data_IF_047387551509
#
_entry.id   IF_047387551509
#
_cell.length_a   1.000
_cell.length_b   1.000
_cell.length_c   1.000
_cell.angle_alpha   90.00
_cell.angle_beta   90.00
_cell.angle_gamma   90.00
#
_symmetry.space_group_name_H-M   'P 1'
#
loop_
_entity.id
_entity.type
_entity.pdbx_description
1 polymer ?
#
# COMPACT_ATOMS: atom_id res chain seq x y z
N UNK A 1 -6.59 -44.72 -24.80
CA UNK A 1 -5.63 -44.16 -24.06
C UNK A 1 -6.02 -42.34 -23.56
N UNK A 2 -7.25 -42.23 -24.05
CA UNK A 2 -8.00 -40.81 -23.85
C UNK A 2 -8.80 -41.10 -22.17
N UNK A 3 -9.68 -42.10 -22.09
CA UNK A 3 -9.77 -42.32 -20.49
C UNK A 3 -8.95 -42.04 -19.45
N UNK A 4 -8.03 -42.76 -19.92
CA UNK A 4 -6.79 -42.26 -18.70
C UNK A 4 -6.30 -40.75 -18.29
N UNK A 5 -6.35 -39.89 -19.47
CA UNK A 5 -5.84 -39.10 -19.24
C UNK A 5 -6.87 -37.80 -18.76
N UNK A 6 -8.05 -38.13 -19.39
CA UNK A 6 -9.44 -37.25 -18.69
C UNK A 6 -9.19 -37.76 -17.25
N UNK A 7 -9.06 -39.11 -16.77
CA UNK A 7 -9.36 -39.03 -15.55
C UNK A 7 -8.21 -38.36 -14.27
N UNK A 8 -6.84 -37.83 -15.26
CA UNK A 8 -5.88 -37.15 -14.41
C UNK A 8 -6.01 -36.15 -14.43
N UNK A 9 -6.93 -35.17 -15.61
CA UNK A 9 -7.13 -34.13 -15.52
C UNK A 9 -8.15 -33.53 -14.52
N UNK A 10 -8.98 -34.47 -14.55
CA UNK A 10 -10.39 -34.54 -13.37
C UNK A 10 -9.98 -34.42 -12.44
N UNK A 11 -8.86 -35.55 -11.87
CA UNK A 11 -8.50 -35.16 -10.60
C UNK A 11 -7.52 -33.97 -10.31
N UNK A 12 -6.86 -33.35 -11.02
CA UNK A 12 -6.20 -32.22 -10.89
C UNK A 12 -6.97 -31.30 -10.71
N UNK A 13 -7.59 -31.45 -11.40
CA UNK A 13 -8.79 -29.85 -11.20
C UNK A 13 -9.83 -29.97 -9.90
N UNK A 14 -9.95 -31.20 -9.60
CA UNK A 14 -10.49 -31.25 -7.83
C UNK A 14 -9.86 -30.96 -6.68
N UNK A 15 -8.13 -30.89 -6.87
CA UNK A 15 -7.59 -30.93 -6.27
C UNK A 15 -7.10 -29.36 -5.95
N UNK A 16 -7.18 -28.40 -7.00
CA UNK A 16 -6.86 -26.85 -7.23
C UNK A 16 -7.73 -26.61 -6.61
N UNK A 17 -9.11 -26.57 -7.09
CA UNK A 17 -10.65 -26.34 -6.34
C UNK A 17 -10.39 -26.44 -4.79
N UNK A 18 -10.22 -27.85 -4.38
CA UNK A 18 -10.15 -27.31 -2.86
C UNK A 18 -9.13 -26.94 -2.59
N UNK A 19 -7.98 -26.31 -2.58
CA UNK A 19 -6.82 -25.59 -2.73
C UNK A 19 -7.45 -24.36 -2.48
N UNK A 20 -7.43 -23.61 -3.84
CA UNK A 20 -8.36 -22.39 -3.50
C UNK A 20 -9.34 -22.46 -2.54
N UNK A 21 -10.55 -23.22 -2.69
CA UNK A 21 -11.88 -22.81 -1.63
C UNK A 21 -11.16 -22.51 -0.14
N UNK A 22 -10.18 -23.45 0.18
CA UNK A 22 -9.27 -22.93 1.44
C UNK A 22 -8.84 -22.16 1.68
N UNK A 23 -7.98 -21.52 0.34
CA UNK A 23 -7.64 -20.01 0.70
C UNK A 23 -8.48 -18.93 0.81
N UNK A 24 -9.57 -19.30 -0.09
CA UNK A 24 -10.48 -18.21 0.05
C UNK A 24 -11.19 -18.34 1.26
N UNK A 25 -11.38 -19.45 2.27
CA UNK A 25 -11.73 -19.39 3.58
C UNK A 25 -10.45 -18.60 4.53
N UNK A 26 -9.44 -18.82 4.52
CA UNK A 26 -8.20 -18.43 4.96
C UNK A 26 -8.38 -16.85 4.92
N UNK A 27 -8.72 -16.89 3.59
CA UNK A 27 -8.68 -15.22 3.34
C UNK A 27 -9.79 -14.01 4.15
N UNK A 28 -10.54 -15.09 3.73
CA UNK A 28 -11.66 -14.41 4.54
C UNK A 28 -12.07 -14.05 5.96
N UNK A 29 -10.89 -15.19 6.52
CA UNK A 29 -10.62 -14.94 7.93
C UNK A 29 -9.36 -14.22 8.39
N UNK A 30 -9.20 -13.45 7.05
CA UNK A 30 -7.60 -12.31 6.91
C UNK A 30 -6.32 -12.89 7.62
N UNK A 31 -6.04 -13.99 7.23
CA UNK A 31 -4.98 -15.12 7.70
C UNK A 31 -3.64 -15.34 7.02
N UNK A 32 -4.49 -14.64 5.05
CA UNK A 32 -3.51 -15.25 4.22
C UNK A 32 -2.23 -14.63 4.34
N UNK A 33 -1.16 -15.39 3.60
CA UNK A 33 0.34 -14.63 3.22
C UNK A 33 0.05 -13.82 1.88
N UNK A 34 0.62 -13.19 1.69
CA UNK A 34 1.13 -12.48 0.64
C UNK A 34 1.47 -13.47 -0.68
N UNK A 35 1.86 -14.80 -0.59
CA UNK A 35 2.10 -15.83 -1.76
C UNK A 35 1.20 -16.49 -1.68
N UNK A 36 0.22 -16.51 -0.76
CA UNK A 36 -0.99 -17.39 -0.84
C UNK A 36 -2.33 -16.69 -1.59
N UNK A 37 -2.24 -15.11 -1.13
CA UNK A 37 -2.76 -14.43 -2.36
C UNK A 37 -2.38 -14.14 -3.51
N UNK A 38 -1.25 -13.96 -3.56
CA UNK A 38 -0.82 -13.98 -4.81
C UNK A 38 -0.80 -15.18 -5.85
N UNK A 39 -1.33 -16.51 -5.28
CA UNK A 39 -1.68 -17.66 -5.91
C UNK A 39 -3.41 -17.81 -6.06
N UNK A 40 -4.09 -16.75 -5.51
CA UNK A 40 -5.32 -16.71 -5.61
C UNK A 40 -5.52 -15.11 -6.73
N UNK A 41 -4.78 -14.49 -6.80
CA UNK A 41 -4.37 -13.30 -7.94
C UNK A 41 -4.44 -14.15 -9.33
N UNK A 42 -3.59 -15.13 -9.00
CA UNK A 42 -2.91 -16.04 -10.76
C UNK A 42 -4.25 -16.87 -10.82
N UNK A 43 -4.90 -17.50 -10.00
CA UNK A 43 -5.59 -18.33 -10.45
C UNK A 43 -7.15 -17.99 -11.35
N UNK A 44 -7.46 -16.74 -10.68
CA UNK A 44 -8.85 -15.68 -11.00
C UNK A 44 -8.08 -15.11 -12.56
N UNK A 45 -6.86 -14.98 -12.58
CA UNK A 45 -6.68 -14.36 -13.38
C UNK A 45 -6.62 -15.02 -14.50
N UNK A 46 -6.47 -16.79 -14.47
CA UNK A 46 -5.97 -17.66 -15.65
C UNK A 46 -7.71 -18.53 -15.82
N UNK A 47 -8.44 -18.46 -14.83
CA UNK A 47 -9.45 -18.73 -15.23
C UNK A 47 -10.57 -17.91 -15.62
N UNK A 48 -10.50 -16.63 -14.94
CA UNK A 48 -11.81 -15.60 -15.96
C UNK A 48 -12.93 -16.16 -15.84
N UNK A 49 -13.79 -16.86 -16.47
CA UNK A 49 -15.26 -17.18 -16.28
C UNK A 49 -15.64 -18.90 -16.76
N UNK A 50 -14.41 -19.54 -15.92
CA UNK A 50 -14.50 -20.92 -15.91
C UNK A 50 -14.18 -20.96 -14.07
N UNK A 51 -15.32 -20.94 -13.44
CA UNK A 51 -15.01 -20.41 -11.51
C UNK A 51 -16.52 -20.62 -11.53
N UNK A 52 -16.89 -21.37 -10.39
CA UNK A 52 -18.29 -21.17 -9.66
C UNK A 52 -19.07 -19.93 -9.58
N UNK A 53 -19.99 -19.67 -10.28
CA UNK A 53 -21.04 -18.91 -9.34
C UNK A 53 -21.05 -18.18 -7.94
N UNK A 54 -20.58 -19.03 -6.67
CA UNK A 54 -20.45 -18.61 -5.60
C UNK A 54 -19.32 -17.36 -5.42
N UNK A 55 -18.17 -17.40 -6.72
CA UNK A 55 -17.11 -16.99 -6.58
C UNK A 55 -16.40 -16.01 -7.29
N UNK A 56 -17.60 -14.97 -8.16
CA UNK A 56 -17.67 -13.97 -8.76
C UNK A 56 -17.64 -13.24 -7.98
N UNK A 57 -17.69 -12.60 -7.19
CA UNK A 57 -17.65 -11.73 -6.32
C UNK A 57 -15.47 -11.94 -6.29
N UNK A 58 -15.25 -12.77 -5.87
CA UNK A 58 -13.84 -12.30 -5.70
C UNK A 58 -13.15 -12.15 -7.08
N UNK A 59 -13.65 -13.17 -7.88
CA UNK A 59 -13.11 -12.94 -9.42
C UNK A 59 -12.98 -10.96 -9.76
N UNK A 60 -14.13 -10.54 -9.38
CA UNK A 60 -14.07 -8.81 -9.05
C UNK A 60 -13.31 -8.41 -8.22
N UNK A 61 -12.88 -9.07 -7.26
CA UNK A 61 -12.08 -8.27 -6.31
C UNK A 61 -10.77 -8.61 -6.75
N UNK A 62 -10.27 -9.68 -7.18
CA UNK A 62 -8.89 -9.90 -7.76
C UNK A 62 -8.34 -9.40 -9.02
N UNK A 63 -9.68 -9.19 -10.13
CA UNK A 63 -9.54 -8.75 -10.97
C UNK A 63 -8.97 -7.04 -10.98
N UNK A 64 -9.54 -6.45 -10.05
CA UNK A 64 -9.30 -5.09 -9.73
C UNK A 64 -8.05 -4.98 -8.97
N UNK A 65 -7.74 -5.90 -8.02
CA UNK A 65 -6.87 -6.04 -7.23
C UNK A 65 -5.70 -6.27 -8.06
N UNK A 66 -5.16 -7.11 -9.18
CA UNK A 66 -4.37 -7.17 -10.19
C UNK A 66 -4.53 -5.93 -11.19
N UNK A 67 -5.22 -5.28 -11.71
CA UNK A 67 -5.66 -3.78 -12.03
C UNK A 67 -4.66 -2.71 -11.51
N UNK A 68 -5.27 -2.69 -10.18
CA UNK A 68 -3.89 -1.62 -9.55
C UNK A 68 -2.72 -2.04 -9.13
N UNK A 69 -2.07 -3.08 -9.44
CA UNK A 69 -0.56 -3.87 -8.63
C UNK A 69 -0.04 -3.35 -10.24
N UNK A 70 -0.85 -3.31 -11.70
CA UNK A 70 -0.45 -3.16 -12.82
C UNK A 70 -0.27 -1.95 -13.13
N UNK A 71 -1.00 -0.65 -13.06
CA UNK A 71 -0.93 0.74 -12.43
C UNK A 71 0.11 1.29 -11.70
N UNK A 72 0.52 0.63 -10.36
CA UNK A 72 1.23 1.25 -9.68
C UNK A 72 2.30 0.82 -10.44
N UNK A 73 2.71 -0.15 -10.75
CA UNK A 73 4.06 -0.93 -11.78
C UNK A 73 4.49 0.34 -12.60
N UNK A 74 3.46 0.94 -13.47
CA UNK A 74 3.64 1.58 -14.60
C UNK A 74 4.04 3.18 -13.95
N UNK A 75 3.24 3.70 -12.99
CA UNK A 75 3.69 4.92 -12.12
C UNK A 75 5.19 4.54 -11.70
N UNK A 76 5.75 4.10 -11.24
CA UNK A 76 6.76 3.98 -10.60
C UNK A 76 8.19 3.92 -11.52
N UNK A 77 7.78 3.04 -12.73
CA UNK A 77 8.60 2.91 -14.09
C UNK A 77 8.71 4.48 -14.76
N UNK A 78 7.78 4.87 -14.72
CA UNK A 78 7.38 6.30 -15.62
C UNK A 78 8.43 7.40 -14.41
N UNK A 79 8.11 7.55 -13.25
CA UNK A 79 9.09 8.32 -11.98
C UNK A 79 10.67 7.52 -12.46
N UNK A 80 11.05 6.00 -12.28
CA UNK A 80 12.62 6.13 -12.34
C UNK A 80 13.39 6.44 -13.98
N UNK A 81 12.24 6.45 -14.89
CA UNK A 81 12.41 6.84 -16.37
C UNK A 81 12.66 8.14 -16.45
N UNK A 82 11.84 9.30 -15.90
CA UNK A 82 11.84 11.02 -15.49
C UNK A 82 13.21 11.07 -14.70
N UNK A 83 13.61 10.47 -13.40
CA UNK A 83 14.63 10.40 -12.54
C UNK A 83 16.05 10.57 -13.28
N UNK A 84 16.35 9.58 -14.07
CA UNK A 84 17.28 9.00 -15.19
C UNK A 84 17.63 10.65 -16.05
N UNK A 85 16.77 11.29 -16.07
CA UNK A 85 16.78 12.44 -17.34
C UNK A 85 17.07 13.84 -16.76
N UNK A 86 16.96 13.80 -15.63
CA UNK A 86 17.47 14.91 -14.95
C UNK A 86 19.03 14.89 -14.27
N UNK A 87 19.50 13.58 -14.44
CA UNK A 87 20.85 13.47 -13.40
C UNK A 87 22.46 13.49 -14.68
N UNK A 88 21.79 13.52 -15.91
CA UNK A 88 22.62 13.95 -16.95
C UNK A 88 22.83 15.68 -17.57
N UNK A 89 22.61 16.26 -16.76
CA UNK A 89 22.00 17.89 -17.27
C UNK A 89 23.00 18.51 -16.44
N UNK A 90 23.82 18.42 -15.59
CA UNK A 90 24.53 19.55 -14.96
C UNK A 90 25.71 18.69 -14.62
N UNK A 91 27.10 18.51 -15.44
CA UNK A 91 28.67 18.76 -15.41
C UNK A 91 28.66 19.38 -16.96
N UNK A 92 28.36 20.76 -17.01
CA UNK A 92 29.45 21.65 -17.87
C UNK A 92 30.69 22.06 -17.02
N UNK A 93 31.57 21.21 -17.65
CA UNK A 93 32.91 21.48 -16.92
C UNK A 93 33.49 22.54 -17.67
N UNK A 94 33.52 23.71 -16.49
CA UNK A 94 34.48 25.08 -16.70
C UNK A 94 36.05 24.26 -17.04
N UNK A 95 36.47 24.82 -17.82
CA UNK A 95 37.91 24.31 -18.17
C UNK A 95 39.18 25.48 -17.57
N UNK A 96 39.59 24.87 -16.65
CA UNK A 96 41.06 25.29 -16.21
C UNK A 96 42.02 25.18 -16.54
N UNK A 97 42.92 25.92 -17.58
CA UNK A 97 44.01 25.67 -18.16
C UNK A 97 45.03 25.26 -17.66
N UNK A 98 45.75 24.16 -18.49
CA UNK A 98 46.52 22.98 -17.71
C UNK A 98 47.91 23.92 -17.54
N UNK A 99 49.00 24.15 -16.54
CA UNK A 99 50.51 24.57 -16.35
C UNK A 99 50.98 23.28 -15.88
N UNK A 100 51.95 23.26 -16.41
CA UNK A 100 52.96 22.03 -16.06
C UNK A 100 53.97 22.59 -14.95
N UNK A 101 54.12 22.02 -13.72
CA UNK A 101 55.00 21.68 -12.44
C UNK A 101 55.30 20.69 -12.22
N UNK A 102 56.49 19.80 -11.75
CA UNK A 102 56.82 18.51 -11.05
C UNK A 102 56.72 19.27 -9.79
N UNK A 103 56.64 18.03 -8.79
CA UNK A 103 56.82 18.08 -7.57
C UNK A 103 55.31 18.37 -6.37
N UNK A 104 55.01 17.82 -5.59
CA UNK A 104 54.83 17.53 -4.32
C UNK A 104 53.60 16.95 -4.17
N UNK A 105 53.66 15.58 -3.09
CA UNK A 105 52.22 14.63 -2.81
C UNK A 105 51.98 15.20 -1.48
N UNK A 106 52.55 15.71 -1.14
CA UNK A 106 52.49 16.18 0.52
C UNK A 106 51.24 17.93 1.16
N UNK A 107 51.00 18.40 0.16
CA UNK A 107 49.98 19.34 0.28
C UNK A 107 48.54 19.04 0.05
N UNK A 108 48.25 17.60 0.38
CA UNK A 108 46.94 17.10 0.12
C UNK A 108 45.48 16.94 1.20
N UNK A 109 46.18 17.06 2.86
CA UNK A 109 45.86 16.44 4.24
C UNK A 109 45.37 17.49 4.73
N UNK A 110 45.46 18.50 4.85
CA UNK A 110 44.74 20.08 5.43
C UNK A 110 43.72 21.03 5.04
N UNK A 111 42.91 20.32 4.11
CA UNK A 111 42.10 21.29 3.27
C UNK A 111 40.51 20.79 3.59
N UNK A 112 40.19 19.49 4.07
CA UNK A 112 38.98 18.81 3.71
C UNK A 112 38.12 19.21 5.36
N UNK A 113 38.18 20.02 6.38
CA UNK A 113 37.58 19.70 7.66
C UNK A 113 36.37 21.03 8.08
N UNK A 114 36.10 21.47 6.90
CA UNK A 114 34.94 22.67 7.15
C UNK A 114 33.59 22.86 6.54
N UNK A 115 33.51 22.08 4.99
CA UNK A 115 32.05 21.33 4.81
C UNK A 115 31.69 20.74 4.86
N UNK A 116 32.50 19.64 5.86
CA UNK A 116 31.62 18.10 6.17
C UNK A 116 30.45 18.81 7.25
N UNK A 117 30.80 19.58 8.55
CA UNK A 117 30.23 19.53 8.92
C UNK A 117 28.91 20.85 8.62
N UNK A 118 28.94 21.26 7.90
CA UNK A 118 27.70 22.06 6.87
C UNK A 118 26.72 21.32 6.13
N UNK A 119 27.11 20.01 5.72
CA UNK A 119 26.63 19.36 4.92
C UNK A 119 25.46 18.13 6.20
N UNK A 120 25.91 18.16 7.42
CA UNK A 120 25.58 17.47 7.96
C UNK A 120 24.57 18.17 8.86
N UNK A 121 24.65 19.32 8.88
CA UNK A 121 24.11 20.09 9.73
C UNK A 121 22.12 20.50 8.61
N UNK A 122 22.37 20.45 7.41
CA UNK A 122 21.64 20.57 6.54
C UNK A 122 21.24 19.44 6.32
N UNK A 123 21.74 18.13 6.50
CA UNK A 123 20.63 16.79 7.08
C UNK A 123 20.18 16.42 7.93
N UNK A 124 20.62 17.17 9.15
CA UNK A 124 19.39 17.00 10.34
C UNK A 124 18.55 17.35 10.50
N UNK A 125 18.33 19.37 9.46
CA UNK A 125 17.23 19.73 9.81
C UNK A 125 16.38 19.67 8.23
N UNK A 126 16.88 18.65 7.36
CA UNK A 126 16.11 18.52 6.82
C UNK A 126 15.30 16.90 6.53
N UNK A 127 15.51 16.32 7.81
CA UNK A 127 14.50 15.38 8.18
C UNK A 127 13.92 15.69 9.13
N UNK A 128 14.12 16.49 10.15
CA UNK A 128 12.98 16.86 11.20
C UNK A 128 11.44 17.55 10.18
N UNK A 129 11.61 17.80 9.01
CA UNK A 129 10.27 18.28 8.29
C UNK A 129 9.83 17.39 7.79
N UNK A 130 10.58 16.00 7.64
CA UNK A 130 9.66 14.94 7.24
C UNK A 130 8.92 14.10 8.84
N UNK A 131 9.24 14.23 9.58
CA UNK A 131 8.33 14.09 11.20
C UNK A 131 7.26 14.24 11.68
N UNK A 132 6.81 15.32 11.09
CA UNK A 132 5.76 15.96 10.88
C UNK A 132 4.08 15.02 10.76
N UNK A 133 3.72 14.82 11.96
CA UNK A 133 2.53 13.95 12.26
C UNK A 133 1.54 13.79 11.10
N UNK A 134 1.02 13.35 10.13
CA UNK A 134 0.57 14.11 9.62
C UNK A 134 -1.06 13.41 10.25
N UNK A 135 -2.10 14.45 10.39
CA UNK A 135 -3.26 13.50 11.38
C UNK A 135 -4.15 12.75 10.31
N UNK A 136 -4.13 11.78 10.96
CA UNK A 136 -4.81 10.35 10.62
C UNK A 136 -5.89 10.58 10.52
N UNK A 137 -6.62 11.95 11.18
CA UNK A 137 -8.12 11.84 11.46
C UNK A 137 -8.93 12.44 11.26
N UNK A 138 -9.87 12.80 10.43
CA UNK A 138 -10.68 14.13 10.37
C UNK A 138 -12.20 13.71 10.20
N UNK A 139 -12.82 14.79 10.39
CA UNK A 139 -14.04 14.79 10.33
C UNK A 139 -14.75 15.99 9.57
N UNK A 140 -15.91 15.46 8.72
CA UNK A 140 -16.61 16.14 7.56
C UNK A 140 -17.99 16.70 7.95
N UNK A 141 -18.27 18.19 8.84
CA UNK A 141 -19.65 18.42 9.43
C UNK A 141 -20.18 19.16 9.01
N UNK A 142 -21.00 19.43 8.23
CA UNK A 142 -21.49 20.79 7.24
C UNK A 142 -20.91 20.74 6.12
N UNK A 143 -20.20 20.10 5.42
CA UNK A 143 -19.47 20.00 4.20
C UNK A 143 -18.21 20.72 4.53
N UNK A 144 -17.69 21.38 5.60
CA UNK A 144 -16.18 21.60 6.67
C UNK A 144 -15.63 20.41 6.72
N UNK A 145 -14.42 20.40 6.68
CA UNK A 145 -13.16 19.59 6.63
C UNK A 145 -12.70 20.00 8.14
N UNK A 146 -12.78 19.17 9.36
CA UNK A 146 -11.94 19.88 10.36
C UNK A 146 -10.74 18.44 10.72
N UNK A 147 -9.46 18.81 10.82
CA UNK A 147 -8.16 17.98 11.61
C UNK A 147 -7.90 18.16 12.51
N UNK A 148 -8.69 18.54 13.42
CA UNK A 148 -8.01 18.83 14.76
C UNK A 148 -8.25 17.67 15.85
N UNK A 149 -7.38 16.95 16.35
CA UNK A 149 -7.76 15.82 16.34
C UNK A 149 -8.45 15.54 17.92
N UNK A 150 -8.37 16.67 18.74
CA UNK A 150 -9.26 16.47 19.75
C UNK A 150 -10.75 17.00 19.61
N UNK A 151 -10.92 17.88 18.86
CA UNK A 151 -12.42 18.27 18.07
C UNK A 151 -12.84 16.50 17.64
N UNK A 152 -12.45 16.43 16.15
CA UNK A 152 -12.23 15.11 15.64
C UNK A 152 -12.93 14.43 16.69
N UNK A 153 -12.11 13.77 17.82
CA UNK A 153 -12.28 12.30 18.69
C UNK A 153 -13.56 12.73 19.35
N UNK A 154 -13.80 14.27 19.81
CA UNK A 154 -14.72 14.36 21.01
C UNK A 154 -16.08 13.98 19.98
N UNK A 155 -16.40 14.54 18.86
CA UNK A 155 -17.55 14.68 17.83
C UNK A 155 -17.71 12.75 17.85
N UNK A 156 -16.61 12.32 17.21
CA UNK A 156 -16.65 10.71 17.01
C UNK A 156 -17.05 10.31 18.06
N UNK A 157 -17.10 10.61 19.28
CA UNK A 157 -17.86 10.03 20.32
C UNK A 157 -19.23 10.38 21.05
N UNK A 158 -19.71 11.36 20.73
CA UNK A 158 -20.58 12.28 20.67
C UNK A 158 -21.37 10.87 19.78
N UNK A 159 -21.29 11.13 18.04
CA UNK A 159 -22.10 10.37 17.30
C UNK A 159 -22.31 9.14 17.37
N UNK A 160 -20.91 8.39 18.40
CA UNK A 160 -21.27 6.88 19.10
C UNK A 160 -22.83 6.78 20.62
N UNK A 161 -22.23 7.54 21.11
CA UNK A 161 -23.46 8.26 21.83
C UNK A 161 -24.55 8.06 21.66
N UNK A 162 -24.93 9.19 20.35
CA UNK A 162 -26.05 8.91 19.95
C UNK A 162 -26.72 7.59 19.55
N UNK A 163 -26.02 6.65 19.12
CA UNK A 163 -26.19 5.58 18.18
C UNK A 163 -26.13 4.72 18.98
N UNK A 164 -25.95 4.57 20.32
CA UNK A 164 -25.67 3.53 21.32
C UNK A 164 -27.44 3.76 22.16
N UNK A 165 -27.36 1.46 21.93
CA UNK A 165 -28.95 1.11 21.92
C UNK A 165 -28.92 0.88 23.88
N UNK A 166 -28.14 1.94 24.60
CA UNK A 166 -28.30 1.66 26.17
C UNK A 166 -29.62 2.82 26.72
N UNK A 167 -30.41 3.23 25.99
CA UNK A 167 -31.37 4.42 26.31
C UNK A 167 -32.58 2.85 25.97
N UNK A 168 -33.14 2.53 26.79
CA UNK A 168 -34.74 1.92 26.64
C UNK A 168 -34.56 0.57 25.76
N UNK A 169 -35.46 -0.50 26.16
CA UNK A 169 -35.00 -1.57 25.96
C UNK A 169 -36.22 -1.99 24.61
N UNK A 170 -35.54 -1.98 23.40
CA UNK A 170 -36.61 -1.33 22.03
C UNK A 170 -37.91 -2.32 22.10
N UNK A 171 -38.08 -4.07 23.33
CA UNK A 171 -39.13 -4.74 23.01
C UNK A 171 -39.58 -4.27 24.57
N UNK A 172 -39.38 -3.15 25.01
CA UNK A 172 -40.19 -2.96 26.87
C UNK A 172 -41.60 -2.28 26.39
N UNK A 173 -41.89 -2.30 25.10
CA UNK A 173 -43.82 -1.53 24.95
C UNK A 173 -44.45 -3.09 24.39
N UNK A 174 -43.31 -4.28 24.38
CA UNK A 174 -44.39 -5.63 24.43
C UNK A 174 -45.02 -5.90 25.84
N UNK A 175 -44.24 -5.87 26.87
CA UNK A 175 -44.18 -6.60 28.06
C UNK A 175 -45.77 -5.43 28.41
N UNK A 176 -45.96 -4.24 28.29
CA UNK A 176 -47.19 -3.64 27.97
C UNK A 176 -48.67 -4.60 27.73
N UNK A 177 -48.72 -5.20 26.88
CA UNK A 177 -49.42 -6.61 25.79
C UNK A 177 -50.03 -7.37 26.86
N UNK A 178 -49.54 -8.07 27.80
CA UNK A 178 -49.45 -9.18 28.68
C UNK A 178 -50.61 -8.92 30.28
N UNK A 179 -51.34 -8.25 30.02
CA UNK A 179 -52.50 -7.89 30.39
C UNK A 179 -53.93 -8.53 29.86
#
# INVERSE_FOLDING_TARGET
MNDKIKRIDEFKDIDEFKTIQNLLDKYMDGATSNEEEATLRKYFEEHGNDIPEEWESYRALFSYIGFEQMNLSQILKEEEENEEDFEKKDIEKEEIPKKEASRSRWLKYFGTSVAAAAIIAFLIVGIQKIAQPQPECYAVIDGKVYTDQEFVHHEALDALEDVSADAEDPFSALDMMKQ
#
